data_IF_319873872860
#
_entry.id   IF_319873872860
#
_cell.length_a   1.000
_cell.length_b   1.000
_cell.length_c   1.000
_cell.angle_alpha   90.00
_cell.angle_beta   90.00
_cell.angle_gamma   90.00
#
_symmetry.space_group_name_H-M   'P 1'
#
loop_
_entity.id
_entity.type
_entity.pdbx_description
1 polymer ?
#
# COMPACT_ATOMS: atom_id res chain seq x y z
N UNK A 1 6.84 -12.48 -6.95
CA UNK A 1 6.04 -12.73 -5.65
C UNK A 1 6.19 -11.54 -4.89
N UNK A 2 4.91 -10.96 -4.38
CA UNK A 2 4.83 -9.99 -4.03
C UNK A 2 4.93 -9.85 -2.24
N UNK A 3 6.34 -9.11 -2.09
CA UNK A 3 6.10 -8.99 -0.36
C UNK A 3 6.34 -7.80 -0.23
N UNK A 4 6.78 -7.52 1.73
CA UNK A 4 6.70 -5.91 2.21
C UNK A 4 8.22 -5.45 1.80
N UNK A 5 8.77 -6.12 0.92
CA UNK A 5 10.30 -5.55 0.83
C UNK A 5 10.02 -5.07 -0.46
N UNK A 6 9.02 -5.78 -1.71
CA UNK A 6 8.71 -4.85 -2.99
C UNK A 6 8.16 -3.71 -2.58
N UNK A 7 7.46 -3.79 -1.80
CA UNK A 7 6.79 -2.32 -1.09
C UNK A 7 8.03 -1.49 -0.87
N UNK A 8 8.48 -1.51 -0.07
CA UNK A 8 9.50 -0.51 -0.06
C UNK A 8 10.64 -0.26 -0.56
N UNK A 9 11.19 -1.34 -1.70
CA UNK A 9 11.83 -0.96 -3.14
C UNK A 9 10.97 -0.11 -3.67
N UNK A 10 9.54 -0.07 -3.64
CA UNK A 10 8.65 0.77 -4.71
C UNK A 10 8.54 2.06 -4.11
N UNK A 11 8.39 2.25 -2.63
CA UNK A 11 8.01 3.52 -2.18
C UNK A 11 9.94 3.94 -2.04
N UNK A 12 10.87 3.51 -2.30
CA UNK A 12 12.36 4.07 -1.56
C UNK A 12 12.35 4.75 -3.35
N UNK A 13 11.87 4.15 -4.73
CA UNK A 13 11.79 4.93 -5.87
C UNK A 13 11.14 6.26 -5.91
N UNK A 14 10.29 6.62 -5.12
CA UNK A 14 9.49 7.91 -5.20
C UNK A 14 10.30 8.95 -4.24
N UNK A 15 11.49 9.02 -4.98
CA UNK A 15 12.51 10.16 -4.86
C UNK A 15 11.78 11.32 -4.10
N UNK A 16 10.76 12.10 -4.68
CA UNK A 16 10.48 13.01 -4.09
C UNK A 16 8.75 12.96 -3.35
N UNK A 17 8.63 11.95 -3.02
CA UNK A 17 7.03 12.01 -2.47
C UNK A 17 7.12 11.66 -0.84
N UNK A 18 6.16 12.47 -0.52
CA UNK A 18 7.27 12.51 1.30
C UNK A 18 6.04 11.75 1.96
N UNK A 19 5.07 11.46 1.80
CA UNK A 19 4.15 10.23 2.07
C UNK A 19 5.14 8.80 1.32
N UNK A 20 5.49 8.67 0.29
CA UNK A 20 5.91 7.67 0.11
C UNK A 20 7.42 6.97 1.16
N UNK A 21 8.25 8.24 1.32
CA UNK A 21 9.27 8.56 2.28
C UNK A 21 8.76 7.62 3.32
N UNK A 22 7.82 8.74 3.78
CA UNK A 22 7.44 8.16 5.39
C UNK A 22 7.00 6.63 5.18
N UNK A 23 6.13 6.36 4.29
CA UNK A 23 5.62 4.78 4.24
C UNK A 23 6.73 4.05 4.17
N UNK A 24 7.89 3.94 3.77
CA UNK A 24 8.86 3.84 3.39
C UNK A 24 9.43 3.08 4.52
N UNK A 25 9.96 3.82 5.55
CA UNK A 25 9.84 3.43 7.08
C UNK A 25 9.37 2.92 8.05
N UNK A 26 7.92 3.32 7.90
CA UNK A 26 7.23 2.51 8.79
C UNK A 26 6.53 0.63 8.18
N UNK A 27 6.55 -0.33 9.23
CA UNK A 27 6.93 -1.53 8.94
C UNK A 27 5.17 -1.56 8.84
N UNK A 28 4.25 -1.05 9.50
CA UNK A 28 3.09 -1.51 10.24
C UNK A 28 2.40 -0.79 8.60
N UNK A 29 3.04 0.30 8.15
CA UNK A 29 2.58 0.95 6.74
C UNK A 29 2.80 -0.05 5.64
N UNK A 30 3.51 -0.33 5.23
CA UNK A 30 4.40 -1.18 4.40
C UNK A 30 3.30 -2.72 4.17
N UNK A 31 3.11 -3.18 5.60
CA UNK A 31 2.70 -4.60 5.97
C UNK A 31 0.73 -4.37 5.36
N UNK A 32 0.48 -3.15 5.60
CA UNK A 32 -0.99 -2.80 5.33
C UNK A 32 -1.00 -2.69 3.45
N UNK A 33 -0.09 -1.91 3.02
CA UNK A 33 -0.25 -1.44 1.60
C UNK A 33 -0.17 -3.54 0.92
N UNK A 34 0.70 -4.29 1.21
CA UNK A 34 0.75 -5.49 0.93
C UNK A 34 -0.46 -6.24 0.87
N UNK A 35 -1.05 -6.46 2.15
CA UNK A 35 -2.47 -7.16 2.30
C UNK A 35 -3.40 -5.98 1.76
N UNK A 36 -3.57 -5.03 1.58
CA UNK A 36 -4.52 -4.03 0.46
C UNK A 36 -4.61 -4.89 -0.51
N UNK A 37 -3.47 -4.48 -1.49
CA UNK A 37 -3.15 -5.56 -2.99
C UNK A 37 -3.57 -6.65 -2.73
N UNK A 38 -3.13 -7.58 -1.94
CA UNK A 38 -3.38 -9.23 -1.88
C UNK A 38 -5.16 -9.53 -1.77
N UNK A 39 -5.43 -9.04 -1.03
CA UNK A 39 -7.10 -8.63 -0.72
C UNK A 39 -8.02 -8.50 -2.14
N UNK A 40 -7.27 -7.18 -2.62
CA UNK A 40 -8.09 -6.40 -4.04
C UNK A 40 -8.07 -7.35 -4.89
N UNK A 41 -6.72 -8.12 -5.22
CA UNK A 41 -6.74 -9.16 -6.00
C UNK A 41 -6.91 -10.64 -5.80
N UNK A 42 -7.26 -11.31 -4.62
CA UNK A 42 -8.16 -12.20 -3.90
C UNK A 42 -9.08 -11.98 -4.26
N UNK A 43 -10.11 -10.59 -3.73
CA UNK A 43 -11.47 -10.98 -3.85
C UNK A 43 -11.95 -10.80 -5.64
N UNK A 44 -11.03 -10.30 -6.77
CA UNK A 44 -11.43 -10.25 -7.87
C UNK A 44 -11.23 -12.01 -8.42
N UNK A 45 -10.54 -12.79 -8.00
CA UNK A 45 -9.78 -13.77 -8.16
C UNK A 45 -11.20 -14.47 -7.70
N UNK A 46 -11.95 -14.48 -7.12
CA UNK A 46 -12.86 -14.98 -6.15
C UNK A 46 -14.06 -15.09 -7.33
N UNK A 47 -14.56 -13.98 -7.98
CA UNK A 47 -15.43 -13.78 -8.50
C UNK A 47 -15.37 -14.02 -10.25
N UNK A 48 -14.00 -14.38 -10.51
CA UNK A 48 -13.63 -14.41 -11.93
C UNK A 48 -13.17 -13.54 -12.47
N UNK A 49 -13.25 -12.10 -11.73
CA UNK A 49 -12.39 -10.70 -12.99
C UNK A 49 -11.13 -10.86 -13.05
N UNK A 50 -10.67 -11.74 -13.61
CA UNK A 50 -8.87 -11.58 -13.90
C UNK A 50 -8.10 -10.44 -14.54
N UNK A 51 -8.97 -9.94 -15.40
CA UNK A 51 -8.79 -8.72 -16.03
C UNK A 51 -8.90 -7.39 -15.06
N UNK A 52 -9.36 -7.59 -14.07
CA UNK A 52 -9.59 -6.50 -12.95
C UNK A 52 -8.45 -6.56 -11.81
N UNK A 53 -7.15 -7.32 -11.60
CA UNK A 53 -6.15 -7.60 -11.11
C UNK A 53 -4.86 -6.82 -11.64
N UNK A 54 -4.38 -5.67 -10.65
CA UNK A 54 -3.50 -5.10 -10.60
C UNK A 54 -2.05 -5.36 -10.27
N UNK A 55 -1.14 -5.07 -10.55
CA UNK A 55 0.36 -5.40 -10.44
C UNK A 55 0.59 -4.55 -8.94
N UNK A 56 1.53 -4.67 -8.14
CA UNK A 56 1.57 -3.93 -6.75
C UNK A 56 1.71 -2.76 -6.80
N UNK A 57 2.66 -2.20 -7.82
CA UNK A 57 3.03 -0.84 -8.25
C UNK A 57 2.08 0.02 -8.54
N UNK A 58 1.30 -0.50 -9.21
CA UNK A 58 0.04 0.46 -9.33
C UNK A 58 -0.96 0.65 -8.93
N UNK A 59 -0.95 -0.19 -7.96
CA UNK A 59 -2.12 -0.28 -6.31
C UNK A 59 -1.02 1.41 -5.42
N UNK A 60 0.41 1.04 -5.31
CA UNK A 60 0.95 1.53 -4.53
C UNK A 60 0.87 3.10 -5.26
N UNK A 61 0.76 3.20 -6.02
CA UNK A 61 0.86 4.36 -6.64
C UNK A 61 -0.60 4.96 -6.62
N UNK A 62 -1.61 4.29 -6.63
CA UNK A 62 -3.41 4.76 -6.03
C UNK A 62 -3.23 5.09 -4.96
N UNK A 63 -2.63 4.18 -4.12
CA UNK A 63 -2.60 5.02 -2.49
C UNK A 63 -1.68 6.43 -2.25
N UNK A 64 -0.28 6.19 -3.09
CA UNK A 64 -0.01 7.46 -2.76
C UNK A 64 -0.71 8.78 -3.29
N UNK A 65 -1.83 8.73 -4.41
CA UNK A 65 -2.23 9.58 -4.85
C UNK A 65 -4.00 9.88 -3.72
N UNK A 66 -4.53 8.74 -3.11
CA UNK A 66 -5.04 9.06 -2.23
C UNK A 66 -4.19 8.05 -0.71
N UNK A 67 -3.70 8.95 0.06
CA UNK A 67 -3.02 8.23 1.51
C UNK A 67 -3.42 8.11 2.73
N UNK A 68 -5.31 8.94 2.99
CA UNK A 68 -6.29 8.60 3.61
C UNK A 68 -6.53 7.02 3.82
N UNK A 69 -6.61 6.03 2.54
CA UNK A 69 -7.15 5.03 2.42
C UNK A 69 -5.91 3.97 3.37
N UNK A 70 -5.10 4.58 3.65
CA UNK A 70 -3.61 3.96 4.11
C UNK A 70 -3.87 4.50 6.00
N UNK A 71 -3.49 5.63 5.69
CA UNK A 71 -3.47 6.44 7.09
C UNK A 71 -4.27 6.85 8.05
N UNK A 72 -5.33 6.86 7.42
CA UNK A 72 -6.53 7.20 8.53
C UNK A 72 -6.51 5.81 9.27
N UNK A 73 -6.11 4.95 9.58
CA UNK A 73 -5.96 3.70 10.21
C UNK A 73 -4.84 3.38 10.96
N UNK A 74 -3.79 4.78 11.12
CA UNK A 74 -2.73 5.08 11.78
C UNK A 74 -2.72 6.16 12.43
N UNK A 75 -3.57 7.22 12.63
CA UNK A 75 -3.62 8.11 12.99
C UNK A 75 -4.29 8.15 14.77
N UNK A 76 -4.90 6.81 14.77
CA UNK A 76 -5.16 6.35 16.06
C UNK A 76 -4.20 6.64 16.85
N UNK A 77 -3.15 5.78 16.75
CA UNK A 77 -1.78 5.41 17.48
C UNK A 77 -1.19 6.52 17.91
N UNK A 78 -0.84 7.78 16.99
CA UNK A 78 -0.77 9.13 17.70
C UNK A 78 -1.19 10.02 18.81
N UNK A 79 -2.22 9.84 18.62
CA UNK A 79 -3.31 11.13 19.56
C UNK A 79 -4.26 10.42 19.97
N UNK A 80 -3.99 9.80 20.99
CA UNK A 80 -3.79 10.10 22.21
C UNK A 80 -2.87 11.08 22.96
N UNK A 81 -3.93 12.65 22.92
CA UNK A 81 -3.64 13.72 24.03
C UNK A 81 -4.94 13.30 24.97
#
# INVERSE_FOLDING_TARGET
>A
MDTVQDVEIYLLSKKCNLTARRWAKNKRLKQRILERHLTWNGDHLKINRIDMLKPLHSNIDYYLDHPSLIDDQFRDEAGQV
#
